data_IF_928473953061
#
_entry.id   IF_928473953061
#
_cell.length_a   1.000
_cell.length_b   1.000
_cell.length_c   1.000
_cell.angle_alpha   90.00
_cell.angle_beta   90.00
_cell.angle_gamma   90.00
#
_symmetry.space_group_name_H-M   'P 1'
#
loop_
_entity.id
_entity.type
_entity.pdbx_description
1 polymer ?
#
# COMPACT_ATOMS: atom_id res chain seq x y z
N UNK A 1 -7.54 72.94 19.68
CA UNK A 1 -7.40 72.10 18.27
C UNK A 1 -6.78 71.17 18.27
N UNK A 2 -6.72 69.97 19.06
CA UNK A 2 -5.62 68.56 19.36
C UNK A 2 -6.07 67.78 18.19
N UNK A 3 -4.66 67.76 17.25
CA UNK A 3 -4.55 66.12 16.58
C UNK A 3 -4.13 65.53 17.24
N UNK A 4 -4.52 64.10 17.58
CA UNK A 4 -4.34 63.05 17.81
C UNK A 4 -3.49 61.90 16.67
N UNK A 5 -2.65 61.64 16.87
CA UNK A 5 -2.29 60.80 15.69
C UNK A 5 -1.84 59.48 16.27
N UNK A 6 -2.86 58.83 15.45
CA UNK A 6 -2.80 57.23 15.49
C UNK A 6 -1.42 56.31 15.01
N UNK A 7 -0.61 56.24 15.91
CA UNK A 7 0.71 55.17 15.18
C UNK A 7 -0.08 53.82 15.41
N UNK A 8 0.04 53.20 13.91
CA UNK A 8 -0.35 51.82 14.09
C UNK A 8 0.58 51.21 13.83
N UNK A 9 1.39 50.56 15.37
CA UNK A 9 2.46 49.24 15.21
C UNK A 9 1.70 48.08 14.61
N UNK A 10 2.46 48.14 13.07
CA UNK A 10 2.32 46.62 12.41
C UNK A 10 3.31 45.47 13.41
N UNK A 11 2.84 44.45 13.85
CA UNK A 11 3.20 43.20 14.80
C UNK A 11 3.25 42.78 13.63
N UNK A 12 4.42 42.13 12.84
CA UNK A 12 4.82 40.88 11.87
C UNK A 12 4.87 40.06 12.92
N UNK A 13 3.89 39.10 13.24
CA UNK A 13 4.11 37.69 13.21
C UNK A 13 4.54 36.50 12.65
N UNK A 14 6.09 36.61 12.83
CA UNK A 14 6.91 35.80 12.10
C UNK A 14 6.35 33.97 12.57
N UNK A 15 5.08 33.39 11.90
CA UNK A 15 5.10 32.27 12.04
C UNK A 15 6.34 30.69 11.68
N UNK A 16 6.90 30.83 13.12
CA UNK A 16 7.81 30.00 12.74
C UNK A 16 6.92 28.37 12.51
N UNK A 17 6.41 27.82 11.59
CA UNK A 17 6.03 26.79 11.15
C UNK A 17 7.00 25.87 11.63
N UNK A 18 6.87 25.06 13.09
CA UNK A 18 7.32 24.27 13.77
C UNK A 18 6.74 23.03 13.14
N UNK A 19 7.76 22.64 12.22
CA UNK A 19 7.43 20.82 11.86
C UNK A 19 7.58 19.84 13.00
N UNK A 20 5.86 19.56 13.15
CA UNK A 20 5.80 18.31 14.51
C UNK A 20 6.36 17.30 13.67
N UNK A 21 7.30 16.60 13.46
CA UNK A 21 7.59 15.59 13.13
C UNK A 21 6.44 14.46 13.71
N UNK A 22 5.70 13.95 13.09
CA UNK A 22 4.82 12.80 13.57
C UNK A 22 5.66 11.63 14.05
N UNK A 23 5.64 11.70 15.71
CA UNK A 23 6.31 10.55 16.30
C UNK A 23 5.24 9.06 16.20
N UNK A 24 5.52 8.84 15.69
CA UNK A 24 4.44 6.96 16.30
C UNK A 24 5.28 6.11 16.91
N UNK A 25 4.26 6.03 18.02
CA UNK A 25 4.51 5.02 18.92
C UNK A 25 4.87 3.75 18.41
N UNK A 26 5.73 2.58 18.89
CA UNK A 26 5.58 1.16 18.18
C UNK A 26 4.89 0.97 19.16
N UNK A 27 3.45 0.10 18.16
CA UNK A 27 2.42 -0.42 19.29
C UNK A 27 2.89 -1.65 19.78
N UNK A 28 3.93 -2.41 20.08
CA UNK A 28 4.75 -3.29 21.12
C UNK A 28 5.81 -2.82 21.91
N UNK A 29 6.41 -1.82 22.03
CA UNK A 29 7.54 -1.51 22.94
C UNK A 29 6.71 0.05 23.71
N UNK A 30 5.91 0.63 23.15
CA UNK A 30 6.01 1.92 23.56
C UNK A 30 6.84 3.14 23.49
N UNK A 31 7.78 2.98 22.47
CA UNK A 31 9.16 3.71 22.33
C UNK A 31 8.93 4.58 21.31
N UNK A 32 9.00 5.45 21.67
CA UNK A 32 9.01 6.34 20.22
C UNK A 32 10.14 6.27 19.20
N UNK A 33 9.33 5.88 18.06
CA UNK A 33 10.22 5.78 17.45
C UNK A 33 10.44 6.98 16.60
N UNK A 34 11.38 8.00 16.05
CA UNK A 34 11.52 8.58 15.02
C UNK A 34 11.17 8.23 13.94
N UNK A 35 10.12 8.54 13.25
CA UNK A 35 9.30 7.95 12.42
C UNK A 35 10.53 8.47 11.05
N UNK A 36 10.65 7.25 10.45
CA UNK A 36 11.16 7.33 9.59
C UNK A 36 10.64 8.16 7.94
N UNK A 37 10.22 9.45 8.25
CA UNK A 37 9.09 9.50 7.60
C UNK A 37 9.86 10.26 6.30
N UNK A 38 11.45 10.68 6.12
CA UNK A 38 12.21 11.02 5.01
C UNK A 38 12.13 9.50 4.17
N UNK A 39 12.26 8.22 4.58
CA UNK A 39 12.02 7.29 3.56
C UNK A 39 10.24 7.36 3.58
N UNK A 40 9.56 7.27 4.54
CA UNK A 40 7.99 6.68 4.48
C UNK A 40 7.42 8.28 3.55
N UNK A 41 7.71 9.37 3.03
CA UNK A 41 7.54 10.16 2.12
C UNK A 41 7.44 9.69 1.11
N UNK A 42 8.27 8.80 0.24
CA UNK A 42 8.65 7.89 -0.83
C UNK A 42 7.40 7.24 -0.97
N UNK A 43 7.03 5.94 -0.30
CA UNK A 43 6.39 5.05 -0.28
C UNK A 43 5.11 5.50 -0.02
N UNK A 44 4.52 6.65 0.51
CA UNK A 44 3.41 7.46 0.84
C UNK A 44 2.56 7.54 -0.40
N UNK A 45 3.86 8.81 -1.63
CA UNK A 45 2.77 8.91 -2.82
C UNK A 45 2.29 8.23 -3.94
N UNK A 46 3.55 6.82 -3.84
CA UNK A 46 3.11 5.68 -4.63
C UNK A 46 1.92 4.87 -3.86
N UNK A 47 1.61 4.70 -3.02
CA UNK A 47 0.58 3.80 -2.29
C UNK A 47 -0.74 4.62 -2.70
N UNK A 48 -0.35 6.30 -2.22
CA UNK A 48 -1.76 6.85 -2.96
C UNK A 48 -2.07 6.56 -4.17
N UNK A 49 -1.19 6.69 -5.09
CA UNK A 49 -1.74 6.62 -6.66
C UNK A 49 -1.90 4.98 -6.99
N UNK A 50 -1.31 4.02 -6.09
CA UNK A 50 -2.38 2.84 -6.21
C UNK A 50 -4.06 3.03 -6.17
N UNK A 51 -4.52 3.16 -4.54
CA UNK A 51 -5.09 3.74 -3.83
C UNK A 51 -5.97 4.58 -5.01
N UNK A 52 -5.44 5.62 -5.58
CA UNK A 52 -6.28 6.47 -6.09
C UNK A 52 -7.19 5.91 -7.39
N UNK A 53 -6.19 4.94 -8.35
CA UNK A 53 -6.72 4.30 -9.52
C UNK A 53 -7.58 3.37 -8.57
N UNK A 54 -7.89 2.43 -8.20
CA UNK A 54 -8.34 1.54 -7.47
C UNK A 54 -10.17 2.62 -7.13
N UNK A 55 -9.64 3.31 -6.40
CA UNK A 55 -10.90 4.20 -6.34
C UNK A 55 -11.55 4.93 -7.64
N UNK A 56 -10.82 5.70 -8.34
CA UNK A 56 -11.50 5.78 -9.94
C UNK A 56 -12.04 5.17 -10.47
N UNK A 57 -11.76 3.86 -10.37
CA UNK A 57 -12.72 2.46 -11.16
C UNK A 57 -13.93 3.21 -11.79
N UNK A 58 -14.44 2.57 -12.93
CA UNK A 58 -16.10 2.61 -12.76
C UNK A 58 -16.85 2.24 -12.31
N UNK A 59 -18.24 2.42 -12.35
CA UNK A 59 -19.09 2.13 -11.19
C UNK A 59 -19.13 0.06 -11.19
N UNK A 60 -19.68 -0.19 -13.05
CA UNK A 60 -20.03 -1.41 -13.47
C UNK A 60 -18.63 -2.48 -12.89
N UNK A 61 -17.54 -2.07 -12.89
CA UNK A 61 -16.67 -2.65 -12.70
C UNK A 61 -16.64 -3.21 -10.74
N UNK A 62 -17.12 -2.35 -10.28
CA UNK A 62 -17.20 -1.81 -8.72
C UNK A 62 -18.30 -2.88 -8.62
N UNK A 63 -19.48 -2.94 -9.19
CA UNK A 63 -20.56 -3.67 -9.34
C UNK A 63 -20.32 -5.25 -9.43
N UNK A 64 -19.57 -5.46 -10.22
CA UNK A 64 -19.36 -6.47 -10.87
C UNK A 64 -18.73 -7.75 -9.88
N UNK A 65 -17.81 -6.66 -9.52
CA UNK A 65 -16.79 -7.31 -8.33
C UNK A 65 -17.20 -7.64 -7.01
N UNK A 66 -18.57 -6.86 -6.05
CA UNK A 66 -19.57 -6.75 -5.43
C UNK A 66 -20.25 -7.86 -5.78
N UNK A 67 -20.99 -8.54 -7.11
CA UNK A 67 -21.60 -9.59 -7.20
C UNK A 67 -21.03 -10.71 -7.27
N UNK A 68 -19.28 -10.90 -7.68
CA UNK A 68 -18.70 -12.02 -7.91
C UNK A 68 -17.95 -12.58 -6.51
N UNK A 69 -17.77 -11.63 -5.20
CA UNK A 69 -17.45 -11.37 -3.67
C UNK A 69 -18.30 -12.22 -3.08
N UNK A 70 -19.85 -11.54 -3.01
CA UNK A 70 -21.57 -12.18 -2.39
C UNK A 70 -21.71 -13.61 -3.32
N UNK A 71 -21.28 -14.11 -4.16
CA UNK A 71 -21.78 -15.50 -4.90
C UNK A 71 -20.24 -16.18 -4.57
N UNK A 72 -19.06 -15.77 -4.08
CA UNK A 72 -18.10 -16.32 -3.34
C UNK A 72 -18.35 -16.64 -2.04
N UNK A 73 -19.44 -16.02 -1.46
CA UNK A 73 -19.68 -16.31 0.01
C UNK A 73 -18.86 -15.26 0.85
N UNK A 74 -18.79 -14.36 0.46
CA UNK A 74 -17.90 -12.90 1.11
C UNK A 74 -18.64 -11.65 1.50
N UNK A 75 -18.74 -11.91 2.76
CA UNK A 75 -19.38 -10.97 3.47
C UNK A 75 -18.61 -9.49 3.44
N UNK A 76 -19.64 -8.28 3.15
CA UNK A 76 -19.25 -6.88 4.08
C UNK A 76 -19.19 -6.74 5.47
N UNK A 77 -18.46 -5.44 5.49
CA UNK A 77 -17.75 -5.12 6.91
C UNK A 77 -19.24 -4.23 7.44
N UNK A 78 -20.06 -4.67 8.26
CA UNK A 78 -21.21 -3.86 8.91
C UNK A 78 -20.87 -2.31 9.58
N UNK A 79 -21.70 -1.57 9.25
CA UNK A 79 -21.26 -0.01 10.03
C UNK A 79 -19.75 0.53 10.31
N UNK A 80 -19.87 0.78 11.98
CA UNK A 80 -18.53 0.97 12.48
C UNK A 80 -17.47 0.12 12.47
N UNK A 81 -17.73 -1.29 12.46
CA UNK A 81 -16.72 -2.19 12.29
C UNK A 81 -15.67 -2.25 11.45
N UNK A 82 -15.35 -1.35 10.82
CA UNK A 82 -14.32 -1.29 9.51
C UNK A 82 -12.98 -0.46 10.11
N UNK A 83 -12.91 0.03 11.13
CA UNK A 83 -11.44 0.16 11.97
C UNK A 83 -11.16 -0.89 12.61
N UNK A 84 -12.23 -1.22 13.57
CA UNK A 84 -11.36 -2.50 14.40
C UNK A 84 -11.19 -3.74 13.61
N UNK A 85 -11.91 -3.99 12.22
CA UNK A 85 -11.17 -4.92 11.34
C UNK A 85 -9.97 -5.22 10.90
N UNK A 86 -9.66 -4.00 10.36
CA UNK A 86 -8.78 -3.11 9.55
C UNK A 86 -7.48 -3.11 10.79
N UNK A 87 -7.58 -2.77 11.92
CA UNK A 87 -6.55 -2.77 12.93
C UNK A 87 -6.09 -4.25 13.27
N UNK A 88 -6.91 -5.27 13.15
CA UNK A 88 -6.47 -6.33 13.27
C UNK A 88 -5.99 -7.02 12.49
N UNK A 89 -6.31 -6.88 11.57
CA UNK A 89 -5.64 -7.33 10.29
C UNK A 89 -4.21 -6.64 10.11
N UNK A 90 -4.20 -5.50 10.45
CA UNK A 90 -2.88 -4.85 10.45
C UNK A 90 -1.94 -5.31 11.47
N UNK A 91 -2.21 -5.47 12.46
CA UNK A 91 -1.65 -5.76 13.60
C UNK A 91 -1.05 -7.23 13.12
N UNK A 92 -1.80 -8.34 13.15
CA UNK A 92 -1.17 -9.72 12.65
C UNK A 92 -0.50 -9.43 11.54
N UNK A 93 -0.66 -8.50 10.31
CA UNK A 93 0.48 -9.05 9.15
C UNK A 93 2.18 -8.42 9.95
N UNK A 94 1.85 -6.87 11.21
CA UNK A 94 3.36 -6.66 10.94
C UNK A 94 3.88 -7.76 12.26
N UNK A 95 2.76 -8.98 12.88
CA UNK A 95 3.57 -9.65 13.68
C UNK A 95 4.22 -10.53 12.94
N UNK A 96 3.54 -11.33 11.67
CA UNK A 96 3.50 -12.18 10.82
C UNK A 96 5.02 -11.71 9.70
N UNK A 97 4.81 -10.29 9.29
CA UNK A 97 5.86 -10.35 8.54
C UNK A 97 7.38 -9.47 8.89
N UNK A 98 7.38 -9.52 10.43
CA UNK A 98 8.24 -8.57 10.95
C UNK A 98 9.61 -9.68 10.84
N UNK A 99 10.78 -8.86 10.21
CA UNK A 99 11.99 -9.15 9.43
C UNK A 99 11.77 -9.75 8.70
N UNK A 100 10.61 -9.89 7.74
CA UNK A 100 10.76 -10.49 6.56
C UNK A 100 11.45 -9.57 5.07
N UNK A 101 11.46 -8.25 5.10
CA UNK A 101 11.97 -7.21 4.37
C UNK A 101 10.58 -6.40 3.89
N UNK A 102 9.65 -6.80 4.25
CA UNK A 102 8.05 -6.60 3.48
C UNK A 102 7.86 -5.13 4.68
N UNK A 103 7.51 -4.24 3.87
CA UNK A 103 6.39 -2.87 4.29
C UNK A 103 5.39 -3.01 4.89
N UNK A 104 5.06 -2.68 6.29
CA UNK A 104 3.20 -2.96 6.25
C UNK A 104 2.87 -1.23 6.53
N UNK A 105 2.34 -0.65 5.83
CA UNK A 105 1.61 0.49 5.62
C UNK A 105 0.07 0.70 5.87
N UNK A 106 0.09 1.34 6.85
CA UNK A 106 -1.63 1.71 7.17
C UNK A 106 -1.87 3.30 6.57
N UNK A 107 -2.93 3.45 5.51
CA UNK A 107 -3.36 4.35 4.94
C UNK A 107 -5.13 4.73 5.08
N UNK A 108 -5.32 5.52 6.13
CA UNK A 108 -7.24 5.44 6.27
C UNK A 108 -7.18 4.43 6.72
N UNK A 109 -8.52 3.69 6.10
CA UNK A 109 -9.03 2.12 5.77
C UNK A 109 -8.36 1.07 5.42
N UNK A 110 -7.20 1.62 4.50
CA UNK A 110 -6.52 0.17 3.80
C UNK A 110 -4.90 0.11 4.39
N UNK A 111 -4.72 -1.21 4.19
CA UNK A 111 -3.15 -1.85 4.39
C UNK A 111 -2.39 -2.30 3.31
N UNK A 112 -1.47 -1.02 3.19
CA UNK A 112 -0.32 -1.60 1.63
C UNK A 112 0.47 -2.70 2.42
N UNK A 113 0.77 -3.44 1.40
CA UNK A 113 1.96 -4.15 1.82
C UNK A 113 3.34 -4.28 0.20
N UNK A 114 4.33 -3.61 0.87
CA UNK A 114 5.48 -3.42 -0.17
C UNK A 114 6.34 -4.50 0.09
N UNK A 115 6.73 -4.68 -1.44
CA UNK A 115 7.43 -6.12 -1.45
C UNK A 115 8.30 -6.12 -2.42
N UNK A 116 9.95 -5.04 -1.75
CA UNK A 116 10.64 -5.38 -2.40
C UNK A 116 11.23 -6.14 -3.41
N UNK A 117 11.43 -6.09 -4.78
CA UNK A 117 11.31 -6.41 -6.25
C UNK A 117 12.68 -7.62 -6.27
N UNK A 118 13.44 -6.77 -5.07
CA UNK A 118 14.92 -7.97 -4.73
C UNK A 118 15.10 -8.96 -4.15
N UNK A 119 14.38 -8.81 -3.11
CA UNK A 119 13.87 -9.77 -2.32
C UNK A 119 13.02 -10.89 -2.83
N UNK A 120 11.74 -10.61 -3.73
CA UNK A 120 10.58 -11.03 -4.31
C UNK A 120 11.10 -11.71 -5.45
N UNK A 121 12.08 -11.46 -6.63
CA UNK A 121 12.33 -12.13 -7.87
C UNK A 121 13.46 -11.95 -7.91
N UNK A 122 13.70 -12.85 -9.13
CA UNK A 122 15.01 -12.79 -9.94
C UNK A 122 15.27 -11.65 -10.63
N UNK A 123 16.40 -10.89 -10.71
CA UNK A 123 16.15 -9.81 -11.95
C UNK A 123 16.07 -10.20 -13.72
N UNK A 124 15.17 -9.72 -13.96
CA UNK A 124 14.43 -9.47 -14.90
C UNK A 124 13.44 -10.44 -15.35
N UNK A 125 13.28 -11.66 -13.74
CA UNK A 125 12.30 -12.15 -13.95
C UNK A 125 10.53 -11.82 -13.41
N UNK A 126 9.96 -12.55 -13.75
CA UNK A 126 8.48 -12.33 -13.03
C UNK A 126 7.86 -13.54 -12.04
N UNK A 127 9.20 -14.41 -12.10
CA UNK A 127 8.68 -15.86 -11.46
C UNK A 127 9.32 -15.28 -9.21
N UNK A 128 8.55 -15.70 -8.89
CA UNK A 128 8.47 -15.41 -7.37
C UNK A 128 10.06 -16.62 -7.01
N UNK A 129 10.54 -16.26 -6.01
CA UNK A 129 11.75 -16.78 -5.86
C UNK A 129 11.39 -17.49 -4.75
N UNK A 130 11.93 -18.41 -4.32
CA UNK A 130 11.78 -19.97 -3.68
C UNK A 130 12.05 -19.38 -2.24
N UNK A 131 12.86 -18.66 -1.77
CA UNK A 131 12.82 -18.00 -0.50
C UNK A 131 11.83 -17.33 -0.26
N UNK A 132 11.31 -16.82 -0.99
CA UNK A 132 10.36 -15.61 -0.77
C UNK A 132 8.29 -16.12 -0.77
N UNK A 133 8.63 -17.85 -1.03
CA UNK A 133 7.20 -18.18 -0.59
C UNK A 133 6.73 -18.22 1.04
N UNK A 134 7.56 -18.47 2.10
CA UNK A 134 7.44 -18.62 2.90
C UNK A 134 6.84 -17.27 3.60
N UNK A 135 7.08 -16.09 3.05
CA UNK A 135 6.77 -14.87 3.67
C UNK A 135 4.80 -14.80 2.42
N UNK A 136 4.92 -15.06 1.52
CA UNK A 136 3.83 -15.34 0.99
C UNK A 136 2.51 -16.64 1.67
N UNK A 137 3.52 -17.27 2.52
CA UNK A 137 2.37 -17.92 3.05
C UNK A 137 2.06 -17.60 4.57
N UNK A 138 2.77 -16.35 4.89
CA UNK A 138 2.34 -15.59 6.01
C UNK A 138 1.15 -14.81 5.70
N UNK A 139 1.65 -14.06 4.89
CA UNK A 139 0.57 -13.36 3.88
C UNK A 139 -0.70 -14.07 3.98
N UNK A 140 -0.83 -15.41 3.83
CA UNK A 140 -2.07 -16.40 2.95
C UNK A 140 -2.79 -16.37 4.13
N UNK A 141 -2.16 -16.48 5.11
CA UNK A 141 -2.91 -16.99 6.32
C UNK A 141 -3.30 -16.09 7.14
N UNK A 142 -3.19 -15.06 7.23
CA UNK A 142 -3.88 -13.41 7.40
C UNK A 142 -4.89 -12.92 6.61
N UNK A 143 -4.74 -13.58 5.04
CA UNK A 143 -5.35 -12.63 4.12
C UNK A 143 -7.02 -13.92 3.76
N UNK A 144 -6.68 -15.15 4.63
CA UNK A 144 -7.33 -16.52 4.93
C UNK A 144 -8.35 -16.47 5.98
N UNK A 145 -7.81 -15.61 7.11
CA UNK A 145 -8.45 -15.26 8.27
C UNK A 145 -9.41 -13.93 8.25
N UNK A 146 -9.11 -13.17 7.51
CA UNK A 146 -9.76 -11.65 7.05
C UNK A 146 -10.12 -11.66 5.48
N UNK A 147 -11.53 -12.10 5.32
CA UNK A 147 -11.69 -12.80 4.24
C UNK A 147 -12.33 -11.11 3.63
N UNK A 148 -12.99 -10.41 4.73
CA UNK A 148 -13.76 -9.25 3.87
C UNK A 148 -12.78 -8.14 3.38
N UNK A 149 -11.66 -8.34 2.94
CA UNK A 149 -11.09 -7.23 1.46
C UNK A 149 -10.61 -7.89 -0.14
N UNK A 150 -10.92 -6.80 -0.83
CA UNK A 150 -10.16 -7.17 -1.53
C UNK A 150 -8.77 -6.48 -1.89
N UNK A 151 -8.24 -7.60 -2.45
CA UNK A 151 -6.91 -7.44 -2.28
C UNK A 151 -6.17 -6.96 -4.31
N UNK A 152 -5.76 -5.93 -3.63
CA UNK A 152 -5.45 -5.49 -5.34
C UNK A 152 -3.90 -5.68 -5.40
N UNK A 153 -3.18 -6.24 -6.26
CA UNK A 153 -1.96 -6.54 -6.55
C UNK A 153 -1.04 -5.36 -7.09
N UNK A 154 -0.65 -5.21 -7.10
CA UNK A 154 0.36 -4.32 -8.29
C UNK A 154 1.39 -4.11 -8.20
N UNK A 155 2.37 -4.45 -9.68
CA UNK A 155 3.83 -4.40 -10.41
C UNK A 155 4.48 -3.34 -10.29
N UNK A 156 5.46 -3.03 -10.32
CA UNK A 156 6.06 -1.69 -10.59
C UNK A 156 7.39 -2.05 -10.77
N UNK A 157 7.97 -1.41 -11.86
CA UNK A 157 9.73 -1.51 -12.77
C UNK A 157 10.06 0.09 -12.30
N UNK A 158 11.28 -0.13 -12.29
CA UNK A 158 12.46 1.53 -12.48
C UNK A 158 12.25 2.02 -14.10
N UNK A 159 13.00 2.74 -14.38
CA UNK A 159 12.75 3.71 -15.45
C UNK A 159 13.93 2.68 -16.56
N UNK A 160 14.49 1.55 -16.10
CA UNK A 160 15.63 1.05 -16.93
C UNK A 160 14.96 -0.06 -18.19
N UNK A 161 15.16 0.64 -19.58
CA UNK A 161 14.60 -0.19 -20.18
C UNK A 161 13.36 0.14 -21.01
N UNK A 162 12.87 -0.66 -22.41
CA UNK A 162 11.45 0.30 -22.54
C UNK A 162 10.52 -0.42 -21.83
N UNK A 163 9.44 1.00 -22.23
CA UNK A 163 8.06 1.05 -21.67
C UNK A 163 7.61 -0.15 -21.53
N UNK A 164 7.27 -0.90 -22.61
CA UNK A 164 6.43 -2.04 -22.58
C UNK A 164 6.94 -2.94 -21.92
N UNK A 165 8.26 -3.52 -22.21
CA UNK A 165 8.72 -4.30 -21.33
C UNK A 165 8.37 -4.34 -20.07
N UNK A 166 8.63 -2.49 -19.64
CA UNK A 166 8.59 -2.78 -18.24
C UNK A 166 7.16 -3.26 -17.67
N UNK A 167 6.14 -2.73 -18.89
CA UNK A 167 4.58 -2.68 -17.83
C UNK A 167 4.44 -4.31 -18.49
N UNK A 168 4.53 -5.39 -19.22
CA UNK A 168 4.96 -6.71 -19.28
C UNK A 168 5.17 -7.07 -17.71
N UNK A 169 6.50 -6.89 -18.00
CA UNK A 169 7.58 -7.33 -16.92
C UNK A 169 6.32 -6.97 -15.52
N UNK A 170 5.74 -5.93 -14.97
CA UNK A 170 4.91 -5.55 -14.17
C UNK A 170 4.07 -6.41 -13.60
N UNK A 171 3.31 -6.34 -14.67
CA UNK A 171 1.92 -7.54 -14.89
C UNK A 171 1.94 -8.79 -14.64
N UNK A 172 3.16 -9.80 -15.14
CA UNK A 172 4.08 -10.48 -15.01
C UNK A 172 4.30 -10.82 -13.18
N UNK A 173 4.82 -10.03 -12.38
CA UNK A 173 4.99 -9.91 -11.45
C UNK A 173 3.85 -9.92 -10.73
N UNK A 174 3.15 -8.90 -10.73
CA UNK A 174 1.48 -8.63 -9.81
C UNK A 174 0.64 -10.46 -10.04
N UNK A 175 0.70 -10.96 -10.79
CA UNK A 175 0.23 -11.91 -12.16
C UNK A 175 0.92 -13.01 -10.79
N UNK A 176 2.36 -13.53 -10.58
CA UNK A 176 3.21 -14.43 -10.18
C UNK A 176 2.76 -14.10 -8.46
N UNK A 177 2.62 -13.20 -7.98
CA UNK A 177 2.20 -13.36 -6.66
C UNK A 177 0.55 -13.62 -6.13
N UNK A 178 -0.13 -13.00 -6.85
CA UNK A 178 -1.49 -13.74 -7.13
C UNK A 178 -2.21 -14.70 -7.48
N UNK A 179 -1.02 -15.25 -8.14
CA UNK A 179 -1.52 -16.60 -8.54
C UNK A 179 -0.57 -17.69 -7.69
N UNK A 180 0.17 -17.16 -6.79
CA UNK A 180 0.91 -18.39 -5.48
C UNK A 180 -1.16 -17.77 -4.23
N UNK A 181 -1.21 -16.55 -4.07
CA UNK A 181 -1.93 -16.64 -2.97
C UNK A 181 -3.42 -17.00 -3.22
N UNK A 182 -3.67 -17.18 -4.27
CA UNK A 182 -4.67 -18.22 -5.23
C UNK A 182 -4.55 -19.46 -4.76
N UNK A 183 -3.35 -20.25 -5.14
CA UNK A 183 -3.34 -21.64 -4.62
C UNK A 183 -2.93 -22.39 -3.37
N UNK A 184 -2.78 -20.78 -2.48
CA UNK A 184 -3.06 -21.05 -1.26
C UNK A 184 -4.47 -21.24 -0.22
N UNK A 185 -5.72 -21.29 -1.22
CA UNK A 185 -6.80 -20.78 -1.15
C UNK A 185 -7.26 -19.73 -1.01
N UNK A 186 -7.32 -18.53 -1.33
CA UNK A 186 -7.40 -17.30 -1.21
C UNK A 186 -8.80 -16.94 -2.78
N UNK A 187 -9.81 -16.99 -2.41
CA UNK A 187 -11.31 -17.01 -3.15
C UNK A 187 -10.34 -15.30 -4.29
N UNK A 188 -10.76 -16.68 -5.51
CA UNK A 188 -9.83 -15.73 -6.91
C UNK A 188 -10.85 -14.25 -7.28
N UNK A 189 -11.91 -13.80 -6.53
CA UNK A 189 -13.08 -12.68 -6.85
C UNK A 189 -12.66 -11.26 -5.74
N UNK A 190 -11.79 -11.93 -5.18
CA UNK A 190 -10.70 -10.89 -3.90
C UNK A 190 -9.72 -10.26 -4.62
N UNK A 191 -9.23 -10.71 -5.85
CA UNK A 191 -8.27 -10.05 -6.61
C UNK A 191 -8.28 -9.57 -7.42
N UNK A 192 -7.37 -8.17 -7.54
CA UNK A 192 -7.61 -7.13 -8.56
C UNK A 192 -6.39 -6.95 -8.85
N UNK A 193 -5.45 -7.15 -10.36
CA UNK A 193 -4.19 -7.62 -10.48
C UNK A 193 -3.92 -6.69 -11.67
N UNK A 194 -2.82 -5.81 -10.97
CA UNK A 194 -2.37 -4.87 -12.79
C UNK A 194 -1.06 -4.68 -12.49
N UNK A 195 -0.36 -4.43 -13.62
CA UNK A 195 0.85 -3.95 -13.83
C UNK A 195 1.09 -2.37 -14.04
N UNK A 196 1.97 -1.41 -13.76
CA UNK A 196 1.94 -0.31 -13.54
C UNK A 196 3.28 -0.14 -14.54
N UNK A 197 3.92 -0.88 -14.61
CA UNK A 197 5.37 -0.83 -15.38
C UNK A 197 6.12 0.36 -14.60
N UNK A 198 6.77 1.91 -15.09
CA UNK A 198 7.51 2.49 -14.55
C UNK A 198 6.68 3.81 -14.09
N UNK A 199 5.75 3.61 -14.81
CA UNK A 199 4.72 5.28 -14.19
C UNK A 199 4.36 5.55 -13.16
N UNK A 200 4.23 5.02 -11.54
CA UNK A 200 4.65 5.25 -10.56
C UNK A 200 5.24 4.91 -9.72
N UNK A 201 6.96 5.99 -9.92
CA UNK A 201 7.33 5.71 -9.24
C UNK A 201 7.50 6.37 -7.27
N UNK A 202 8.20 5.58 -6.62
CA UNK A 202 8.24 6.15 -5.53
C UNK A 202 9.26 6.75 -4.50
N UNK A 203 10.30 6.41 -5.71
CA UNK A 203 11.83 7.41 -5.53
C UNK A 203 12.76 7.68 -6.76
N UNK A 204 13.68 8.46 -6.71
CA UNK A 204 14.10 8.81 -7.64
C UNK A 204 15.16 7.62 -8.51
N UNK A 205 14.59 7.77 -9.85
CA UNK A 205 15.20 6.94 -10.69
C UNK A 205 16.63 7.00 -11.23
N UNK A 206 16.80 8.35 -11.11
CA UNK A 206 18.65 8.57 -10.76
C UNK A 206 19.31 7.74 -10.71
N UNK A 207 19.00 7.49 -9.26
CA UNK A 207 20.23 7.00 -8.03
C UNK A 207 19.45 5.29 -8.12
N UNK A 208 20.27 4.23 -8.20
CA UNK A 208 20.78 2.67 -7.99
C UNK A 208 19.78 2.59 -6.56
N UNK A 209 19.50 3.23 -5.65
CA UNK A 209 18.87 3.00 -4.61
C UNK A 209 17.50 3.54 -5.07
N UNK A 210 17.02 4.19 -5.72
CA UNK A 210 15.79 4.53 -5.64
C UNK A 210 15.07 4.02 -6.62
N UNK A 211 16.01 3.40 -7.87
CA UNK A 211 15.51 2.45 -8.97
C UNK A 211 15.13 0.81 -8.06
N UNK A 212 15.92 0.88 -7.03
CA UNK A 212 15.69 -0.38 -6.39
C UNK A 212 14.41 -0.59 -5.40
N UNK A 213 13.97 0.53 -5.01
CA UNK A 213 12.63 1.19 -4.68
C UNK A 213 11.24 1.27 -5.23
N UNK A 214 11.67 1.70 -6.61
CA UNK A 214 10.92 1.08 -7.60
C UNK A 214 10.19 -0.08 -8.65
N UNK A 215 11.51 -0.40 -7.95
CA UNK A 215 11.10 -2.43 -8.27
C UNK A 215 10.84 -3.05 -7.11
N UNK A 216 9.24 -3.19 -6.98
CA UNK A 216 8.62 -3.07 -6.18
C UNK A 216 7.16 -4.54 -6.58
N UNK A 217 6.34 -4.80 -5.72
CA UNK A 217 5.05 -5.39 -5.90
C UNK A 217 4.11 -5.01 -4.70
N UNK A 218 2.87 -3.96 -4.82
CA UNK A 218 2.33 -3.72 -4.10
C UNK A 218 1.44 -4.86 -3.61
N UNK A 219 0.77 -5.14 -2.26
CA UNK A 219 -0.76 -5.73 -2.48
C UNK A 219 -1.75 -4.67 -1.45
N UNK A 220 -2.45 -4.27 -1.81
CA UNK A 220 -3.59 -2.76 -1.18
C UNK A 220 -4.76 -3.40 -0.81
N UNK A 221 -5.25 -3.83 0.40
CA UNK A 221 -6.48 -4.30 1.16
C UNK A 221 -7.07 -3.57 1.30
N UNK A 222 -7.87 -3.63 0.80
CA UNK A 222 -8.96 -2.78 0.73
C UNK A 222 -10.52 -2.89 1.06
N UNK A 223 -11.36 -2.52 2.64
CA UNK A 223 -12.58 -3.32 3.29
C UNK A 223 -13.66 -3.56 2.20
N UNK A 224 -14.02 -3.97 2.20
CA UNK A 224 -15.58 -4.48 1.67
C UNK A 224 -16.57 -4.16 2.52
N UNK A 225 -17.36 -2.84 2.08
CA UNK A 225 -18.01 -2.13 3.17
C UNK A 225 -19.41 -2.69 2.98
N UNK A 226 -20.45 -2.34 3.62
CA UNK A 226 -21.84 -2.35 3.23
C UNK A 226 -22.20 -1.09 2.90
N UNK A 227 -23.28 -0.71 2.21
CA UNK A 227 -23.60 0.35 1.75
C UNK A 227 -24.38 1.11 2.62
N UNK A 228 -24.88 2.31 3.34
CA UNK A 228 -25.57 1.91 3.92
C UNK A 228 -26.86 2.44 3.24
#
# INVERSE_FOLDING_TARGET
MKKIINIFAAAAVSGALLASGCTTYDAYTGEEKVSNTAKGAGIGAGVGAVIAYFANRDESSKERQKRMLAAAGVGAIAGGGVGYYMDSQEAKLRKQLRETGVSVVREGDKINLVMPGNITFDTNSGHVKASFYEVLNSVAVVLDEFEKTIIAVSGHTDSTGASDYNQQLSEERARSVANYLRSRGIVDARFDVIGFGEDYPIADNSSAEGRAQNRRVELTLIPIKEEA
#
